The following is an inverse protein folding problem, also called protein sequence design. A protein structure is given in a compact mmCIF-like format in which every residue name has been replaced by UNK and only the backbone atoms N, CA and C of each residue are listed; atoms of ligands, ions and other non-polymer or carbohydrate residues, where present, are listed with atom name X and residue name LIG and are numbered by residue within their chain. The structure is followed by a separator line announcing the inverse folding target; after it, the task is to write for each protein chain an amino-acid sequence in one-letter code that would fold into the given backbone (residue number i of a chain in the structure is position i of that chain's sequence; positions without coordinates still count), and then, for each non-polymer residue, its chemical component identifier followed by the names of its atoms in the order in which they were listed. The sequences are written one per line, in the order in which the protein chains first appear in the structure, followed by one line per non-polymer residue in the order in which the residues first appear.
data_IF_482214806472
#
_entry.id   IF_482214806472
#
_cell.length_a   1.000
_cell.length_b   1.000
_cell.length_c   1.000
_cell.angle_alpha   90.00
_cell.angle_beta   90.00
_cell.angle_gamma   90.00
#
_symmetry.space_group_name_H-M   'P 1'
#
loop_
_entity.id
_entity.type
_entity.pdbx_description
1 polymer ?
#
# COMPACT_ATOMS: atom_id res chain seq x y z
N UNK A 1 -5.64 -14.19 -6.98
CA UNK A 1 -6.05 -12.85 -7.04
C UNK A 1 -7.38 -13.83 -8.35
N UNK A 2 -6.60 -13.84 -9.12
CA UNK A 2 -7.87 -14.39 -10.52
C UNK A 2 -8.77 -14.92 -10.10
N UNK A 3 -9.09 -15.92 -8.91
CA UNK A 3 -10.38 -16.81 -8.67
C UNK A 3 -11.07 -15.68 -8.47
N UNK A 4 -10.67 -14.80 -7.14
CA UNK A 4 -11.35 -13.64 -6.25
C UNK A 4 -11.71 -12.76 -6.95
N UNK A 5 -11.46 -12.76 -8.38
CA UNK A 5 -11.61 -11.42 -9.65
C UNK A 5 -12.83 -11.65 -9.97
N UNK A 6 -13.38 -12.99 -10.50
CA UNK A 6 -14.38 -13.63 -11.28
C UNK A 6 -15.29 -13.75 -10.74
N UNK A 7 -15.43 -13.46 -9.03
CA UNK A 7 -16.25 -13.22 -8.46
C UNK A 7 -17.65 -11.98 -8.72
N UNK A 8 -18.48 -12.07 -9.08
CA UNK A 8 -19.35 -11.01 -9.66
C UNK A 8 -19.84 -10.21 -8.13
N UNK A 9 -20.70 -11.06 -6.87
CA UNK A 9 -21.49 -10.61 -6.21
C UNK A 9 -20.13 -10.54 -4.89
N UNK A 10 -21.03 -9.29 -4.67
CA UNK A 10 -19.87 -8.85 -3.38
C UNK A 10 -19.94 -9.60 -1.82
N UNK A 11 -20.86 -10.04 -1.95
CA UNK A 11 -21.00 -11.11 -0.70
C UNK A 11 -20.60 -12.09 -0.70
N UNK A 12 -20.27 -12.59 -1.89
CA UNK A 12 -19.10 -14.08 -2.50
C UNK A 12 -18.39 -13.88 -2.17
N UNK A 13 -17.65 -12.60 -3.19
CA UNK A 13 -16.54 -12.13 -2.76
C UNK A 13 -16.04 -11.86 -1.66
N UNK A 14 -16.55 -11.09 -0.56
CA UNK A 14 -16.11 -10.91 0.55
C UNK A 14 -15.92 -12.09 1.61
N UNK A 15 -16.73 -13.18 1.74
CA UNK A 15 -16.44 -15.05 2.30
C UNK A 15 -15.81 -15.24 1.21
N UNK A 16 -15.35 -15.22 -0.26
CA UNK A 16 -14.12 -15.91 -0.49
C UNK A 16 -12.85 -15.44 0.42
N UNK A 17 -13.08 -13.82 0.61
CA UNK A 17 -12.07 -13.02 1.37
C UNK A 17 -11.66 -13.62 2.39
N UNK A 18 -12.81 -13.50 3.10
CA UNK A 18 -12.70 -14.34 4.74
C UNK A 18 -12.36 -15.31 4.95
N UNK A 19 -12.67 -16.47 3.75
CA UNK A 19 -11.90 -17.93 3.91
C UNK A 19 -10.57 -17.77 3.89
N UNK A 20 -9.76 -16.50 2.90
CA UNK A 20 -8.01 -16.54 2.75
C UNK A 20 -7.89 -15.75 4.05
N UNK A 21 -8.48 -14.51 4.76
CA UNK A 21 -7.51 -13.98 5.45
C UNK A 21 -8.15 -14.28 6.77
N UNK A 22 -7.28 -15.41 7.27
CA UNK A 22 -7.49 -16.67 8.67
C UNK A 22 -6.77 -16.47 9.63
N UNK A 23 -5.26 -15.23 9.34
CA UNK A 23 -4.00 -15.41 10.11
C UNK A 23 -3.36 -16.70 9.39
N UNK A 24 -3.79 -17.27 8.61
CA UNK A 24 -2.63 -18.86 8.36
C UNK A 24 -1.69 -18.90 7.17
N UNK A 25 -1.31 -19.70 7.50
CA UNK A 25 0.52 -19.43 5.98
C UNK A 25 0.47 -18.99 4.96
N UNK A 26 -1.08 -19.03 4.23
CA UNK A 26 -1.15 -19.30 3.20
C UNK A 26 -1.67 -17.61 2.96
N UNK A 27 -2.11 -16.40 4.34
CA UNK A 27 -2.28 -15.05 4.07
C UNK A 27 -0.70 -14.76 4.09
N UNK A 28 0.41 -15.55 4.96
CA UNK A 28 1.31 -14.68 5.22
C UNK A 28 2.68 -14.53 3.81
N UNK A 29 1.67 -16.05 2.67
CA UNK A 29 2.69 -16.22 2.03
C UNK A 29 2.06 -15.07 1.22
N UNK A 30 1.03 -14.38 0.80
CA UNK A 30 0.77 -13.31 -0.12
C UNK A 30 1.35 -12.13 0.79
N UNK A 31 1.35 -11.76 1.58
CA UNK A 31 2.72 -10.74 2.38
C UNK A 31 3.94 -10.70 1.99
N UNK A 32 4.20 -11.97 1.63
CA UNK A 32 6.03 -12.01 1.04
C UNK A 32 6.04 -11.82 -0.25
N UNK A 33 4.67 -12.45 -1.25
CA UNK A 33 4.29 -12.37 -2.68
C UNK A 33 4.66 -10.48 -2.49
N UNK A 34 4.03 -9.72 -2.26
CA UNK A 34 3.75 -8.59 -2.13
C UNK A 34 5.29 -7.68 -2.04
N UNK A 35 5.93 -7.96 -0.63
CA UNK A 35 7.09 -7.31 -0.19
C UNK A 35 8.39 -7.79 -1.35
N UNK A 36 8.01 -8.90 -1.88
CA UNK A 36 8.84 -9.45 -3.17
C UNK A 36 8.48 -8.29 -4.51
N UNK A 37 7.43 -7.86 -4.54
CA UNK A 37 6.74 -6.96 -5.79
C UNK A 37 7.30 -5.65 -5.21
N UNK A 38 6.95 -5.62 -4.06
CA UNK A 38 7.38 -3.58 -4.07
C UNK A 38 9.21 -3.66 -3.85
N UNK A 39 10.03 -4.87 -3.53
CA UNK A 39 11.06 -4.78 -3.48
C UNK A 39 11.59 -4.96 -5.23
N UNK A 40 10.73 -5.43 -5.96
CA UNK A 40 10.97 -4.99 -7.59
C UNK A 40 10.86 -4.01 -8.07
N UNK A 41 10.15 -3.44 -7.92
CA UNK A 41 9.35 -1.96 -7.99
C UNK A 41 10.68 -0.75 -7.63
N UNK A 42 11.03 -1.43 -6.52
CA UNK A 42 12.20 -0.34 -5.67
C UNK A 42 13.36 -0.44 -6.81
N UNK A 43 13.81 -2.16 -7.17
CA UNK A 43 14.85 -1.80 -7.98
C UNK A 43 14.96 -1.37 -9.12
N UNK A 44 13.55 -1.18 -10.01
CA UNK A 44 13.23 -0.86 -11.22
C UNK A 44 13.00 0.84 -11.08
N UNK A 45 12.55 1.11 -9.95
CA UNK A 45 12.61 2.79 -9.55
C UNK A 45 14.03 3.03 -9.38
N UNK A 46 15.00 2.69 -8.79
CA UNK A 46 16.30 2.58 -8.40
C UNK A 46 17.39 2.54 -9.71
N UNK A 47 16.96 1.86 -10.53
CA UNK A 47 18.14 1.45 -11.96
C UNK A 47 17.21 3.12 -12.94
N UNK A 48 16.08 3.32 -12.75
CA UNK A 48 15.87 4.26 -13.76
C UNK A 48 16.48 5.44 -13.13
N UNK A 49 16.16 6.04 -11.90
CA UNK A 49 17.27 6.95 -11.45
C UNK A 49 18.53 6.80 -11.85
N UNK A 50 19.26 5.78 -11.74
CA UNK A 50 21.00 5.73 -12.22
C UNK A 50 21.04 6.06 -13.72
N UNK A 51 20.05 5.51 -14.56
CA UNK A 51 19.89 5.98 -16.25
C UNK A 51 19.27 7.07 -15.91
N UNK A 52 18.85 8.22 -15.33
CA UNK A 52 18.88 9.47 -16.03
C UNK A 52 17.16 9.56 -15.74
N UNK A 53 16.49 8.26 -16.03
CA UNK A 53 15.02 8.23 -16.67
C UNK A 53 14.51 8.94 -15.04
N UNK A 54 13.26 9.84 -15.32
CA UNK A 54 12.37 10.31 -14.78
C UNK A 54 11.75 8.93 -13.63
N UNK A 55 11.75 9.17 -12.19
CA UNK A 55 11.01 8.39 -11.03
C UNK A 55 10.37 9.23 -10.30
N UNK A 56 9.13 9.13 -9.78
CA UNK A 56 8.29 9.78 -8.99
C UNK A 56 9.34 10.25 -8.26
N UNK A 57 8.80 11.22 -6.77
CA UNK A 57 9.39 12.40 -5.78
C UNK A 57 9.78 11.12 -4.57
N UNK A 58 8.79 10.29 -4.13
CA UNK A 58 8.73 9.17 -3.30
C UNK A 58 10.04 8.62 -3.44
N UNK A 59 10.17 8.05 -4.61
CA UNK A 59 11.18 7.23 -4.84
C UNK A 59 12.77 7.79 -3.99
N UNK A 60 12.95 9.12 -4.74
CA UNK A 60 14.29 9.99 -4.34
C UNK A 60 14.06 9.65 -2.33
N UNK A 61 13.17 10.26 -1.95
CA UNK A 61 12.54 10.15 -0.47
C UNK A 61 13.74 9.08 0.25
N UNK A 62 12.35 7.88 -0.57
CA UNK A 62 12.86 6.38 -0.09
C UNK A 62 14.30 6.01 -0.12
N UNK A 63 15.07 6.40 -1.28
CA UNK A 63 16.40 6.42 -1.00
C UNK A 63 17.16 7.42 -0.57
N UNK A 64 16.96 8.90 -0.26
CA UNK A 64 17.56 9.32 0.67
C UNK A 64 18.08 8.84 1.93
N UNK A 65 17.00 7.96 2.84
CA UNK A 65 17.25 7.65 4.10
C UNK A 65 18.62 6.82 4.28
N UNK A 66 19.57 7.05 5.10
CA UNK A 66 20.87 6.54 5.42
C UNK A 66 20.67 4.96 5.60
N UNK A 67 19.53 5.00 5.87
CA UNK A 67 19.17 3.05 6.52
C UNK A 67 18.45 2.90 5.40
N UNK A 68 18.32 2.81 3.73
CA UNK A 68 17.53 2.81 2.56
C UNK A 68 17.97 3.67 1.28
N UNK A 69 19.40 3.35 1.39
CA UNK A 69 20.27 4.13 0.18
C UNK A 69 20.06 3.80 -1.54
N UNK A 70 19.94 2.05 -1.18
CA UNK A 70 20.04 1.23 -2.18
C UNK A 70 18.82 0.08 -2.11
N UNK A 71 18.52 -0.96 -2.64
CA UNK A 71 17.23 -1.60 -2.45
C UNK A 71 18.26 -2.96 -1.98
N UNK A 72 19.31 -3.28 -2.03
CA UNK A 72 19.57 -4.51 -0.99
C UNK A 72 19.53 -3.64 1.01
N UNK A 73 19.79 -2.18 0.95
CA UNK A 73 19.27 -1.73 2.16
C UNK A 73 17.79 -1.67 2.78
N UNK A 74 17.14 -1.36 1.47
CA UNK A 74 15.98 -0.71 1.77
C UNK A 74 14.98 -2.57 1.98
N UNK A 75 15.78 -3.72 1.27
CA UNK A 75 15.42 -5.09 1.95
C UNK A 75 15.79 -5.29 3.28
N UNK A 76 16.69 -5.20 3.31
CA UNK A 76 17.42 -5.92 4.50
C UNK A 76 16.97 -4.97 5.82
N UNK A 77 17.15 -3.70 5.69
CA UNK A 77 16.55 -2.71 6.79
C UNK A 77 15.62 -2.42 7.02
N UNK A 78 14.51 -2.85 6.24
CA UNK A 78 13.02 -1.78 6.45
C UNK A 78 12.23 -2.96 5.88
N UNK A 79 12.26 -3.70 4.72
CA UNK A 79 11.36 -4.78 3.89
C UNK A 79 11.41 -6.32 4.52
N UNK A 80 12.60 -6.49 5.55
CA UNK A 80 12.50 -7.85 6.49
C UNK A 80 12.21 -7.91 7.83
N UNK A 81 11.99 -6.40 8.07
CA UNK A 81 10.98 -6.33 9.66
C UNK A 81 9.59 -6.18 9.28
N UNK A 82 9.47 -6.12 8.23
CA UNK A 82 7.46 -5.98 7.78
C UNK A 82 7.27 -7.46 8.28
N UNK A 83 6.09 -7.37 9.20
CA UNK A 83 5.75 -8.39 10.14
C UNK A 83 6.29 -8.87 10.88
N UNK A 84 7.82 -8.66 11.68
CA UNK A 84 8.48 -8.79 12.49
C UNK A 84 8.16 -8.06 14.06
N UNK A 85 9.20 -7.09 13.04
CA UNK A 85 9.41 -5.70 14.31
C UNK A 85 8.93 -4.47 14.34
N UNK A 86 8.21 -4.44 12.74
CA UNK A 86 7.27 -2.70 12.31
C UNK A 86 6.34 -3.28 11.19
N UNK A 87 6.04 -2.37 10.91
CA UNK A 87 4.85 -2.13 10.07
C UNK A 87 5.66 -1.28 8.40
N UNK A 88 4.72 -1.00 7.78
CA UNK A 88 5.38 0.04 6.65
C UNK A 88 5.32 1.59 7.33
N UNK A 89 6.80 1.96 7.12
CA UNK A 89 6.92 3.31 6.70
C UNK A 89 5.85 4.05 5.65
N UNK A 90 5.74 5.47 6.39
CA UNK A 90 4.84 6.13 5.39
C UNK A 90 5.25 6.54 3.69
N UNK A 91 6.71 6.38 3.78
CA UNK A 91 7.16 6.44 2.66
C UNK A 91 7.26 5.38 1.41
N UNK A 92 7.05 3.71 2.40
CA UNK A 92 6.65 2.67 1.52
C UNK A 92 5.31 2.16 1.45
N UNK A 93 4.26 2.85 2.18
CA UNK A 93 2.98 2.96 1.51
C UNK A 93 2.76 3.70 0.05
N UNK A 94 3.89 4.36 -0.58
CA UNK A 94 3.86 4.37 -1.78
C UNK A 94 4.39 3.99 -2.93
N UNK A 95 5.23 3.04 -1.92
CA UNK A 95 6.01 1.98 -2.75
C UNK A 95 4.91 0.40 -2.68
N UNK A 96 4.27 0.81 -2.27
CA UNK A 96 2.75 -0.42 -2.20
C UNK A 96 2.03 -0.17 -2.72
N UNK A 97 1.40 1.06 -2.68
CA UNK A 97 0.95 1.39 -4.11
C UNK A 97 1.14 1.40 -5.44
N UNK A 98 2.51 1.89 -5.87
CA UNK A 98 3.06 1.63 -7.11
C UNK A 98 3.07 0.00 -7.35
N UNK A 99 3.92 -1.15 -6.23
CA UNK A 99 3.79 -2.69 -6.53
C UNK A 99 2.24 -2.88 -6.78
N UNK A 100 1.46 -2.43 -6.22
CA UNK A 100 -0.19 -3.07 -6.97
C UNK A 100 -0.44 -2.30 -8.01
N UNK A 101 -0.21 -1.10 -8.39
CA UNK A 101 -0.43 0.05 -9.09
C UNK A 101 -2.31 0.06 -9.05
N UNK A 102 -2.34 0.51 -7.36
CA UNK A 102 -3.52 1.10 -7.23
C UNK A 102 -3.68 2.34 -6.24
N UNK A 103 -4.38 3.50 -5.54
CA UNK A 103 -4.56 4.37 -4.97
C UNK A 103 -5.04 4.01 -4.49
N UNK A 104 -4.42 4.38 -2.88
CA UNK A 104 -4.12 3.76 -1.39
C UNK A 104 -4.80 5.55 -0.56
N UNK A 105 -6.28 5.08 -0.82
CA UNK A 105 -6.64 6.57 0.08
C UNK A 105 -6.82 6.14 1.44
N UNK A 106 -6.44 7.06 2.31
CA UNK A 106 -6.41 6.72 3.79
C UNK A 106 -6.91 8.05 4.61
N UNK A 107 -7.66 7.82 5.19
CA UNK A 107 -8.54 8.71 6.30
C UNK A 107 -7.67 8.47 7.76
N UNK A 108 -6.54 9.54 7.44
CA UNK A 108 -5.50 9.54 9.37
C UNK A 108 -6.34 10.74 10.04
N UNK A 109 -7.26 9.81 11.12
CA UNK A 109 -8.37 9.92 11.74
C UNK A 109 -7.80 11.61 12.92
N UNK A 110 -6.30 10.91 13.31
CA UNK A 110 -5.62 11.91 14.13
C UNK A 110 -4.94 13.28 13.49
N UNK A 111 -5.01 13.28 12.49
CA UNK A 111 -5.00 14.18 11.35
C UNK A 111 -6.07 15.68 11.44
N UNK A 112 -7.44 14.94 11.83
CA UNK A 112 -8.68 15.92 11.38
C UNK A 112 -7.82 17.68 11.45
N UNK A 113 -9.10 18.02 10.77
CA UNK A 113 -8.54 19.68 10.82
C UNK A 113 -7.40 19.67 9.87
N UNK A 114 -6.49 19.09 9.44
CA UNK A 114 -5.27 19.41 8.52
C UNK A 114 -5.36 18.85 7.28
N UNK A 115 -4.62 19.27 6.07
CA UNK A 115 -4.70 18.77 4.92
C UNK A 115 -3.98 17.16 4.58
N UNK A 116 -3.62 16.97 5.63
CA UNK A 116 -3.38 15.24 5.64
C UNK A 116 -4.23 14.56 6.72
N UNK A 117 -5.53 14.84 6.84
CA UNK A 117 -6.66 14.23 6.90
C UNK A 117 -7.36 13.17 6.07
N UNK A 118 -6.98 13.27 4.52
CA UNK A 118 -7.23 12.62 3.88
C UNK A 118 -5.43 12.43 2.75
N UNK A 119 -4.88 12.14 3.01
CA UNK A 119 -3.62 11.55 2.47
C UNK A 119 -4.18 9.97 1.27
N UNK A 120 -3.41 10.71 -0.22
CA UNK A 120 -3.68 9.46 -0.99
C UNK A 120 -2.17 8.90 -1.26
N UNK A 121 -2.12 8.33 -1.77
CA UNK A 121 -0.84 7.07 -2.14
C UNK A 121 -0.86 6.94 -3.53
N UNK A 122 -0.42 7.16 -4.44
CA UNK A 122 0.61 8.57 -4.55
C UNK A 122 -0.43 9.27 -4.57
N UNK A 123 0.71 10.85 -4.58
CA UNK A 123 -0.28 11.64 -4.02
C UNK A 123 -1.04 12.47 -5.54
N UNK A 124 -0.04 12.03 -6.69
CA UNK A 124 -0.73 12.00 -8.19
C UNK A 124 -0.94 10.54 -9.01
N UNK A 125 -2.36 10.15 -8.72
CA UNK A 125 -2.44 9.09 -8.79
C UNK A 125 -2.98 8.71 -10.43
N UNK A 126 -2.14 7.78 -11.49
CA UNK A 126 -2.78 7.61 -12.66
C UNK A 126 -3.77 7.37 -12.41
N UNK A 127 -4.77 7.78 -13.62
CA UNK A 127 -6.49 7.55 -14.01
C UNK A 127 -6.91 6.31 -13.68
N UNK A 128 -6.35 5.38 -14.14
CA UNK A 128 -6.78 3.93 -14.14
C UNK A 128 -6.70 3.12 -13.19
N UNK A 129 -5.72 3.29 -12.08
CA UNK A 129 -5.29 3.18 -11.10
C UNK A 129 -6.91 2.32 -9.43
N UNK A 130 -6.96 1.68 -9.75
CA UNK A 130 -8.62 0.95 -8.99
C UNK A 130 -7.87 1.97 -7.23
N UNK A 131 -8.91 2.68 -6.74
CA UNK A 131 -9.42 3.09 -5.59
C UNK A 131 -9.39 2.09 -4.70
N UNK A 132 -8.64 1.92 -2.97
CA UNK A 132 -9.01 1.43 -2.34
C UNK A 132 -8.83 2.35 -1.05
N UNK A 133 -10.08 2.64 -0.38
CA UNK A 133 -10.25 3.08 1.03
C UNK A 133 -9.53 2.01 2.30
N UNK A 134 -8.53 2.81 3.14
CA UNK A 134 -8.47 2.53 4.56
C UNK A 134 -8.70 4.13 5.67
N UNK A 135 -8.80 3.69 6.39
CA UNK A 135 -8.67 4.52 7.84
C UNK A 135 -7.66 4.16 8.88
N UNK A 136 -7.14 5.22 9.06
CA UNK A 136 -6.41 4.82 10.41
C UNK A 136 -6.34 6.39 11.53
N UNK A 137 -6.15 5.78 13.20
CA UNK A 137 -5.96 6.04 13.90
C UNK A 137 -4.38 6.81 14.10
N UNK A 138 -3.73 6.55 14.27
CA UNK A 138 -2.16 6.22 14.48
C UNK A 138 -0.97 5.82 13.15
N UNK A 139 -1.48 5.79 12.16
CA UNK A 139 -0.82 4.52 11.02
C UNK A 139 -0.20 3.50 11.42
N UNK A 140 -0.67 2.73 12.62
CA UNK A 140 0.00 1.29 12.82
C UNK A 140 -1.43 0.64 12.27
N UNK A 141 -2.32 1.13 12.94
CA UNK A 141 -4.09 0.29 12.66
C UNK A 141 -4.75 0.98 11.65
N UNK A 142 -5.04 -0.04 10.63
CA UNK A 142 -5.81 0.17 9.49
C UNK A 142 -6.97 -0.63 10.16
N UNK A 143 -8.60 0.10 9.61
CA UNK A 143 -9.26 -0.49 9.33
C UNK A 143 -9.30 -0.18 7.75
N UNK A 144 -10.81 -1.02 7.08
CA UNK A 144 -11.48 -0.81 5.99
C UNK A 144 -13.01 -0.57 6.33
N UNK A 145 -13.43 0.69 5.49
CA UNK A 145 -14.52 1.43 5.18
C UNK A 145 -15.12 0.46 4.20
N UNK A 146 -16.43 -0.50 4.93
CA UNK A 146 -16.79 -1.50 3.48
C UNK A 146 -18.36 -1.08 3.15
N UNK A 147 -18.90 0.00 3.49
CA UNK A 147 -20.35 0.37 3.23
C UNK A 147 -20.21 1.80 2.84
N UNK A 148 -20.88 1.63 1.37
CA UNK A 148 -21.29 3.08 1.02
C UNK A 148 -22.17 3.67 1.25
N UNK A 149 -22.72 4.95 2.50
CA UNK A 149 -23.93 5.27 2.84
C UNK A 149 -24.23 6.91 1.55
N UNK A 150 -25.38 6.74 0.96
CA UNK A 150 -26.01 7.88 0.60
C UNK A 150 -26.95 8.69 1.24
N UNK A 151 -26.42 9.62 1.75
CA UNK A 151 -27.54 10.80 2.40
C UNK A 151 -29.06 11.04 1.08
N UNK A 152 -29.85 10.96 1.62
CA UNK A 152 -30.93 11.52 0.94
C UNK A 152 -31.83 12.35 1.70
N UNK A 153 -31.53 13.94 1.12
CA UNK A 153 -32.00 14.93 2.01
C UNK A 153 -33.54 15.26 1.77
N UNK A 154 -34.24 14.49 3.02
CA UNK A 154 -35.70 15.11 3.24
C UNK A 154 -36.75 16.51 3.35
#
# INVERSE_FOLDING_TARGET
WKNISEIKGSIEKQEACDKLFKNEEEEYSLYEALKFLMLNTAIELYNDDKNGRRVPVFSWLLFARDTSSNPCQLMRNHLNHIGHSGGLEQVEMFLLAYALQYTIQVYRLYKYNTDEFITSYPNDPEEDWPVVTLITEDDRHYNIPVRMCQETML
#
